data_IF_116118912603
#
_entry.id   IF_116118912603
#
_cell.length_a   1.000
_cell.length_b   1.000
_cell.length_c   1.000
_cell.angle_alpha   90.00
_cell.angle_beta   90.00
_cell.angle_gamma   90.00
#
_symmetry.space_group_name_H-M   'P 1'
#
loop_
_entity.id
_entity.type
_entity.pdbx_description
1 polymer ?
#
# COMPACT_ATOMS: atom_id res chain seq x y z
N UNK A 1 -20.49 -6.96 -2.98
CA UNK A 1 -19.68 -6.63 -4.17
C UNK A 1 -17.94 -6.20 -3.36
N UNK A 2 -18.18 -5.94 -2.14
CA UNK A 2 -16.93 -5.55 -1.17
C UNK A 2 -16.14 -7.08 -0.74
N UNK A 3 -17.59 -8.27 -0.56
CA UNK A 3 -17.11 -9.33 0.12
C UNK A 3 -16.05 -10.30 -0.39
N UNK A 4 -16.11 -10.09 -1.90
CA UNK A 4 -15.13 -10.65 -2.96
C UNK A 4 -14.07 -10.45 -3.24
N UNK A 5 -13.71 -9.67 -2.33
CA UNK A 5 -12.38 -9.04 -2.63
C UNK A 5 -11.39 -9.43 -1.25
N UNK A 6 -12.53 -9.13 -0.46
CA UNK A 6 -11.42 -9.29 0.82
C UNK A 6 -11.78 -10.93 1.14
N UNK A 7 -12.75 -11.95 0.56
CA UNK A 7 -12.66 -13.41 0.92
C UNK A 7 -11.56 -13.50 -0.14
N UNK A 8 -11.17 -13.08 -1.68
CA UNK A 8 -10.23 -13.32 -2.72
C UNK A 8 -8.74 -13.47 -1.73
N UNK A 9 -8.60 -12.27 -0.73
CA UNK A 9 -7.26 -12.06 -0.32
C UNK A 9 -7.27 -12.49 0.83
N UNK A 10 -8.17 -12.93 1.87
CA UNK A 10 -8.49 -14.09 3.39
C UNK A 10 -8.14 -15.41 2.42
N UNK A 11 -8.42 -16.28 1.53
CA UNK A 11 -8.26 -17.31 0.71
C UNK A 11 -6.65 -16.99 0.47
N UNK A 12 -6.34 -16.59 -0.06
CA UNK A 12 -5.28 -16.34 -0.35
C UNK A 12 -3.97 -16.16 0.43
N UNK A 13 -4.30 -15.58 1.96
CA UNK A 13 -3.46 -15.34 3.19
C UNK A 13 -3.80 -17.18 3.71
N UNK A 14 -4.86 -17.62 3.73
CA UNK A 14 -4.94 -18.71 4.61
C UNK A 14 -4.15 -19.92 3.55
N UNK A 15 -3.84 -19.65 2.28
CA UNK A 15 -3.55 -20.74 1.95
C UNK A 15 -2.14 -20.72 1.87
N UNK A 16 -1.63 -19.31 2.10
CA UNK A 16 -0.06 -19.54 2.99
C UNK A 16 0.40 -19.68 4.26
N UNK A 17 -1.10 -20.05 5.01
CA UNK A 17 -0.50 -20.52 6.39
C UNK A 17 -0.78 -22.28 6.80
N UNK A 18 -1.82 -22.71 6.00
CA UNK A 18 -1.42 -24.35 6.11
C UNK A 18 0.06 -24.82 5.96
N UNK A 19 0.95 -24.56 5.60
CA UNK A 19 1.88 -25.52 5.13
C UNK A 19 3.25 -25.33 6.07
N UNK A 20 3.00 -25.92 6.99
CA UNK A 20 4.41 -26.32 8.35
C UNK A 20 3.76 -27.21 8.86
N UNK A 21 3.54 -28.65 8.44
CA UNK A 21 4.32 -30.04 8.81
C UNK A 21 5.49 -29.89 9.36
N UNK A 22 5.78 -30.01 10.84
CA UNK A 22 7.57 -29.90 11.14
C UNK A 22 8.25 -31.17 10.65
N UNK A 23 8.05 -32.31 10.15
CA UNK A 23 8.92 -32.82 9.83
C UNK A 23 8.78 -33.92 8.26
N UNK A 24 9.70 -34.62 8.02
CA UNK A 24 10.51 -35.22 6.76
C UNK A 24 11.10 -34.05 5.98
N UNK A 25 12.59 -33.45 5.65
CA UNK A 25 13.34 -35.15 5.23
C UNK A 25 13.75 -34.34 3.76
N UNK A 26 14.60 -34.75 3.24
CA UNK A 26 15.40 -34.41 1.65
C UNK A 26 14.33 -34.13 0.42
N UNK A 27 14.16 -33.27 -0.05
CA UNK A 27 13.78 -33.65 -1.91
C UNK A 27 12.84 -33.41 -2.05
N UNK A 28 12.16 -31.88 -1.79
CA UNK A 28 11.50 -31.34 -3.57
C UNK A 28 11.37 -30.03 -3.17
N UNK A 29 11.97 -29.26 -4.41
CA UNK A 29 12.11 -27.83 -4.67
C UNK A 29 10.46 -27.05 -5.01
N UNK A 30 9.60 -27.04 -3.60
CA UNK A 30 8.68 -26.59 -3.45
C UNK A 30 8.99 -24.88 -3.50
N UNK A 31 8.21 -24.46 -5.19
CA UNK A 31 8.51 -23.26 -5.27
C UNK A 31 8.54 -22.07 -3.87
N UNK A 32 9.48 -21.55 -3.35
CA UNK A 32 9.21 -20.26 -2.46
C UNK A 32 8.15 -19.35 -3.06
N UNK A 33 7.06 -18.81 -2.02
CA UNK A 33 5.81 -18.40 -2.50
C UNK A 33 7.04 -16.70 -3.52
N UNK A 34 6.35 -16.66 -4.43
CA UNK A 34 6.79 -16.19 -5.07
C UNK A 34 6.73 -13.93 -4.25
N UNK A 35 8.18 -13.59 -4.41
CA UNK A 35 8.34 -12.59 -3.80
C UNK A 35 7.26 -11.67 -4.44
N UNK A 36 6.66 -10.83 -2.93
CA UNK A 36 5.26 -10.15 -2.91
C UNK A 36 5.95 -8.44 -2.76
N UNK A 37 5.65 -7.83 -3.74
CA UNK A 37 6.05 -6.53 -4.60
C UNK A 37 5.39 -5.34 -3.57
N UNK A 38 5.41 -4.44 -2.51
CA UNK A 38 4.57 -4.28 -2.01
C UNK A 38 4.39 -2.57 -2.55
N UNK A 39 5.19 -2.59 -3.85
CA UNK A 39 4.80 -0.84 -5.07
C UNK A 39 3.64 -1.55 -6.00
N UNK A 40 3.67 -3.00 -5.77
CA UNK A 40 2.63 -3.39 -7.13
C UNK A 40 1.16 -3.35 -6.13
N UNK A 41 1.27 -3.56 -5.05
CA UNK A 41 -0.14 -3.91 -4.53
C UNK A 41 -0.67 -2.91 -4.07
N UNK A 42 0.18 -1.60 -3.85
CA UNK A 42 -0.16 -0.02 -4.27
C UNK A 42 -0.94 0.36 -5.17
N UNK A 43 0.15 0.06 -5.98
CA UNK A 43 -0.34 0.08 -7.67
C UNK A 43 -2.25 -0.61 -7.88
N UNK A 44 -2.01 -2.00 -7.55
CA UNK A 44 -3.39 -2.39 -7.55
C UNK A 44 -4.24 -2.16 -6.90
N UNK A 45 -4.21 -1.70 -5.61
CA UNK A 45 -5.17 -1.04 -5.00
C UNK A 45 -5.79 -0.20 -5.52
N UNK A 46 -4.81 1.06 -5.75
CA UNK A 46 -5.05 2.17 -6.12
C UNK A 46 -5.59 2.03 -7.13
N UNK A 47 -5.70 1.03 -8.50
CA UNK A 47 -6.12 0.74 -9.61
C UNK A 47 -7.91 0.51 -9.36
N UNK A 48 -7.73 -0.18 -8.18
CA UNK A 48 -9.84 -0.83 -8.25
C UNK A 48 -9.85 -0.09 -6.70
N UNK A 49 -9.60 1.35 -6.56
CA UNK A 49 -10.66 2.42 -5.63
C UNK A 49 -11.78 2.51 -6.34
N UNK A 50 -12.78 2.47 -6.43
CA UNK A 50 -14.18 2.82 -6.75
C UNK A 50 -13.89 4.44 -6.67
N UNK A 51 -13.80 4.86 -5.23
CA UNK A 51 -14.40 6.29 -4.53
C UNK A 51 -13.84 7.34 -5.01
N UNK A 52 -13.99 8.47 -4.93
CA UNK A 52 -13.05 9.73 -4.96
C UNK A 52 -12.20 10.14 -3.96
N UNK A 53 -11.45 10.46 -3.71
CA UNK A 53 -10.50 11.00 -2.85
C UNK A 53 -9.26 11.35 -2.67
N UNK A 54 -8.38 11.09 -1.77
CA UNK A 54 -7.02 11.19 -1.58
C UNK A 54 -6.51 10.67 -0.30
N UNK A 55 -5.36 9.88 -0.17
CA UNK A 55 -4.72 9.11 0.67
C UNK A 55 -3.30 9.35 0.86
N UNK A 56 -2.72 9.12 1.83
CA UNK A 56 -1.02 8.90 1.90
C UNK A 56 -1.33 7.62 1.79
N UNK A 57 -0.07 6.49 1.67
CA UNK A 57 -0.43 4.94 1.76
C UNK A 57 1.11 4.71 2.27
N UNK A 58 1.40 3.37 3.02
CA UNK A 58 2.30 2.61 3.43
C UNK A 58 1.94 1.61 3.60
N UNK A 59 2.76 0.42 3.10
CA UNK A 59 2.20 -0.83 2.98
C UNK A 59 4.05 -1.63 3.15
N UNK A 60 3.60 -2.56 3.84
CA UNK A 60 4.65 -2.97 4.75
C UNK A 60 4.84 -5.20 4.29
N UNK A 61 5.87 -5.36 3.71
CA UNK A 61 5.53 -6.96 2.97
C UNK A 61 6.98 -7.32 3.91
N UNK A 62 6.71 -8.78 4.87
CA UNK A 62 7.10 -9.78 4.91
C UNK A 62 7.61 -10.52 3.64
N UNK A 63 9.27 -10.50 3.17
CA UNK A 63 9.18 -11.35 2.34
C UNK A 63 10.34 -12.49 2.98
N UNK A 64 9.89 -13.75 3.73
CA UNK A 64 11.21 -14.25 4.40
C UNK A 64 12.03 -13.58 5.65
N UNK A 65 12.92 -13.19 6.03
CA UNK A 65 13.64 -12.33 6.39
C UNK A 65 14.02 -10.99 6.54
N UNK A 66 13.16 -10.63 5.23
CA UNK A 66 13.14 -9.14 5.13
C UNK A 66 11.77 -8.43 5.37
N UNK A 67 11.73 -7.42 5.45
CA UNK A 67 10.77 -6.77 5.45
C UNK A 67 10.87 -5.16 3.95
N UNK A 68 9.97 -5.60 3.62
CA UNK A 68 10.16 -4.69 1.86
C UNK A 68 9.12 -3.67 2.68
N UNK A 69 8.81 -2.44 1.63
CA UNK A 69 8.11 -1.21 2.17
C UNK A 69 7.72 -0.35 1.11
N UNK A 70 6.51 0.02 1.34
CA UNK A 70 6.66 0.91 0.00
C UNK A 70 5.24 2.12 0.85
N UNK A 71 6.00 3.24 0.86
CA UNK A 71 5.50 4.33 1.20
C UNK A 71 5.45 5.57 0.12
N UNK A 72 4.21 6.49 0.22
CA UNK A 72 3.87 7.18 -0.33
C UNK A 72 2.94 8.25 0.63
N UNK A 73 3.82 9.76 0.56
CA UNK A 73 3.53 10.80 1.57
C UNK A 73 4.17 10.89 3.15
N UNK A 74 3.21 11.33 3.69
CA UNK A 74 3.46 11.49 5.42
C UNK A 74 2.76 10.54 6.37
N UNK A 75 2.60 9.15 5.60
CA UNK A 75 2.27 7.83 6.52
C UNK A 75 4.06 7.32 6.12
N UNK A 76 4.28 6.71 7.79
CA UNK A 76 5.64 6.61 7.95
C UNK A 76 5.54 4.71 8.73
N UNK A 77 6.71 4.85 8.69
CA UNK A 77 7.82 3.63 9.62
C UNK A 77 8.85 3.83 10.16
N UNK A 78 9.12 3.08 11.23
CA UNK A 78 10.49 2.77 12.09
C UNK A 78 10.71 1.38 12.39
N UNK A 79 11.83 0.61 11.58
CA UNK A 79 11.99 -0.39 11.73
C UNK A 79 13.05 -0.55 12.87
N UNK A 80 12.80 -1.44 13.23
CA UNK A 80 14.34 -1.89 14.43
C UNK A 80 15.19 -3.11 14.28
N UNK A 81 16.06 -3.67 14.97
CA UNK A 81 16.65 -4.88 14.53
C UNK A 81 16.89 -4.92 15.85
N UNK A 82 16.72 -6.53 16.77
CA UNK A 82 16.73 -7.20 17.75
C UNK A 82 17.91 -7.89 17.68
N UNK A 83 19.45 -7.15 18.72
CA UNK A 83 20.45 -8.65 18.45
C UNK A 83 20.63 -8.76 19.94
N UNK A 84 20.73 -10.15 19.85
CA UNK A 84 21.40 -10.86 21.42
C UNK A 84 22.91 -10.65 21.58
N UNK A 85 23.43 -10.42 21.99
CA UNK A 85 24.71 -10.07 22.26
C UNK A 85 25.04 -10.57 24.10
N UNK A 86 26.20 -11.11 24.05
CA UNK A 86 26.22 -11.63 26.06
C UNK A 86 25.35 -11.29 26.53
N UNK A 87 24.29 -12.69 26.56
CA UNK A 87 22.91 -12.12 27.46
C UNK A 87 22.09 -11.43 27.58
N UNK A 88 22.24 -10.72 26.54
CA UNK A 88 21.27 -9.28 26.80
C UNK A 88 20.67 -9.59 25.43
N UNK A 89 19.51 -8.54 25.04
CA UNK A 89 18.78 -7.97 23.68
C UNK A 89 19.41 -6.69 23.46
N UNK A 90 20.00 -6.02 22.67
CA UNK A 90 20.01 -4.85 22.22
C UNK A 90 19.34 -4.32 20.93
N UNK A 91 18.53 -2.78 21.25
CA UNK A 91 17.63 -2.89 19.84
C UNK A 91 18.70 -1.96 19.06
N UNK A 92 18.13 -1.66 18.30
CA UNK A 92 19.02 -0.56 16.81
C UNK A 92 17.76 -0.42 15.35
N UNK A 93 17.80 1.24 16.08
CA UNK A 93 16.86 1.47 15.09
C UNK A 93 18.10 1.58 13.57
N UNK A 94 17.10 1.00 12.77
CA UNK A 94 17.29 0.39 11.35
C UNK A 94 17.42 1.11 10.24
N UNK A 95 16.11 1.39 9.80
CA UNK A 95 15.42 2.56 9.43
C UNK A 95 14.33 3.23 9.92
N UNK A 96 14.34 4.89 9.54
CA UNK A 96 13.33 5.16 9.57
C UNK A 96 12.36 6.62 8.26
N UNK A 97 11.43 6.03 8.04
CA UNK A 97 10.63 7.11 6.59
C UNK A 97 11.01 8.13 6.88
N UNK A 98 11.46 8.84 6.15
CA UNK A 98 11.20 10.48 5.46
C UNK A 98 9.71 10.89 5.30
N UNK A 99 9.13 11.95 5.56
CA UNK A 99 8.09 12.00 5.25
C UNK A 99 8.07 12.76 3.46
N UNK A 100 6.96 12.54 2.55
CA UNK A 100 7.01 13.00 1.28
C UNK A 100 6.11 13.89 1.13
N UNK A 101 6.37 15.13 1.43
CA UNK A 101 5.09 16.30 1.26
C UNK A 101 5.67 17.66 0.01
N UNK A 102 4.85 18.16 -0.60
CA UNK A 102 4.87 19.04 -1.49
C UNK A 102 5.41 20.54 -0.40
N UNK A 103 4.88 20.91 0.87
CA UNK A 103 4.91 21.40 1.53
C UNK A 103 4.68 21.33 2.76
N UNK A 104 4.85 22.34 4.17
CA UNK A 104 4.40 21.44 5.09
C UNK A 104 3.10 21.39 5.54
N UNK A 105 2.34 19.96 6.01
CA UNK A 105 1.32 19.86 5.96
C UNK A 105 0.45 19.61 4.66
N UNK A 106 1.55 19.22 3.63
CA UNK A 106 0.54 19.11 1.99
C UNK A 106 1.52 17.82 1.74
N UNK A 107 0.91 16.69 1.84
CA UNK A 107 1.77 15.60 1.97
C UNK A 107 2.10 14.56 0.24
N UNK A 108 2.23 14.23 -0.26
CA UNK A 108 2.20 13.45 -1.40
C UNK A 108 1.03 12.46 -1.09
N UNK A 109 -0.27 12.40 -2.12
CA UNK A 109 -1.36 11.58 -1.58
C UNK A 109 -1.32 11.10 -3.08
N UNK A 110 -2.27 9.30 -2.98
CA UNK A 110 -2.71 8.39 -4.25
C UNK A 110 -4.17 9.48 -4.55
N UNK A 111 -4.24 10.12 -5.92
CA UNK A 111 -5.79 11.02 -5.62
C UNK A 111 -6.52 10.48 -6.87
N UNK A 112 -7.87 10.12 -6.41
CA UNK A 112 -8.70 9.33 -7.26
C UNK A 112 -9.97 11.19 -7.84
N UNK A 113 -9.85 11.46 -8.90
CA UNK A 113 -10.40 12.74 -9.07
C UNK A 113 -12.25 12.34 -9.50
N UNK A 114 -13.12 13.06 -9.08
CA UNK A 114 -14.50 12.59 -9.96
C UNK A 114 -14.62 12.12 -11.18
N UNK A 115 -15.24 11.25 -11.70
CA UNK A 115 -15.33 10.97 -13.15
C UNK A 115 -16.14 12.40 -14.10
N UNK A 116 -16.01 12.02 -15.06
CA UNK A 116 -16.91 12.87 -16.18
C UNK A 116 -18.07 13.43 -15.77
N UNK A 117 -18.78 12.27 -15.26
CA UNK A 117 -20.22 12.53 -14.87
C UNK A 117 -20.83 13.43 -13.39
N UNK A 118 -20.06 13.47 -12.78
CA UNK A 118 -20.08 14.45 -11.70
C UNK A 118 -20.14 16.13 -12.18
N UNK A 119 -19.17 16.66 -13.39
CA UNK A 119 -19.28 17.55 -13.80
C UNK A 119 -20.24 18.59 -14.34
N UNK A 120 -21.65 17.34 -14.84
CA UNK A 120 -23.17 18.55 -15.08
C UNK A 120 -23.05 18.94 -13.54
N UNK A 121 -23.16 17.56 -13.09
CA UNK A 121 -23.72 18.03 -11.49
C UNK A 121 -23.03 19.08 -10.00
N UNK A 122 -22.07 19.64 -10.92
CA UNK A 122 -21.34 21.04 -10.19
C UNK A 122 -21.64 21.59 -11.19
N UNK A 123 -21.61 21.89 -12.13
CA UNK A 123 -22.30 22.88 -13.49
C UNK A 123 -23.83 23.27 -12.99
N UNK A 124 -24.51 22.25 -13.16
CA UNK A 124 -26.17 23.02 -12.27
C UNK A 124 -26.21 23.18 -10.76
N UNK A 125 -24.63 22.73 -10.43
CA UNK A 125 -24.87 23.77 -8.85
C UNK A 125 -23.57 24.65 -8.70
N UNK A 126 -23.93 25.55 -9.65
CA UNK A 126 -22.74 26.51 -9.89
C UNK A 126 -21.29 26.51 -9.63
N UNK A 127 -20.77 25.45 -9.31
CA UNK A 127 -19.64 25.22 -9.04
C UNK A 127 -18.42 25.09 -10.38
N UNK A 128 -19.12 25.80 -11.32
CA UNK A 128 -18.24 25.88 -13.06
C UNK A 128 -16.70 25.97 -12.60
N UNK A 129 -16.05 26.45 -11.71
CA UNK A 129 -14.65 26.81 -12.21
C UNK A 129 -13.72 25.74 -10.85
N UNK A 130 -14.67 24.97 -10.27
CA UNK A 130 -14.22 23.65 -9.53
C UNK A 130 -14.33 22.72 -11.48
N UNK A 131 -15.42 22.04 -11.89
CA UNK A 131 -15.18 21.88 -13.20
C UNK A 131 -14.27 21.59 -13.97
N UNK A 132 -14.12 22.84 -13.97
CA UNK A 132 -12.74 23.62 -15.24
C UNK A 132 -11.53 23.06 -14.61
N UNK A 133 -11.30 23.32 -13.49
CA UNK A 133 -10.02 22.83 -12.88
C UNK A 133 -9.62 20.94 -12.62
N UNK A 134 -10.79 20.10 -12.32
CA UNK A 134 -11.06 18.95 -12.62
C UNK A 134 -10.51 18.52 -13.76
N UNK A 135 -10.75 19.41 -14.97
CA UNK A 135 -10.93 18.98 -16.34
C UNK A 135 -9.50 18.99 -16.72
N UNK A 136 -9.26 20.03 -15.80
CA UNK A 136 -7.79 20.72 -16.10
C UNK A 136 -6.69 19.55 -15.53
N UNK A 137 -6.94 18.62 -14.57
CA UNK A 137 -6.36 17.76 -14.12
C UNK A 137 -6.17 16.80 -14.25
N UNK A 138 -7.15 16.16 -15.32
CA UNK A 138 -7.44 14.55 -15.59
C UNK A 138 -6.75 14.82 -17.13
N UNK A 139 -6.60 15.90 -17.71
CA UNK A 139 -5.76 16.16 -18.70
C UNK A 139 -4.20 16.59 -18.94
N UNK A 140 -3.72 16.49 -17.60
CA UNK A 140 -2.42 16.85 -17.45
C UNK A 140 -1.65 15.74 -16.64
N UNK A 141 -2.25 14.68 -17.06
CA UNK A 141 -1.73 12.98 -16.28
C UNK A 141 -1.10 12.24 -18.09
#
# INVERSE_FOLDING_TARGET
>A
LMDNAKEALEKRLQSAHTNVNPQNGEGADEPRPAKIDPGRIMDEAFAGTAHCGSSTCCIGVVNGTRLDISNLGDSGFIAFEYKYDRGNYKVFLKEKSKPQQHSFNYPLQLVRLPGPEVHQSLISNGNESLSKELTRLVESD
#
